data_IF_348490171669
#
_entry.id   IF_348490171669
#
_cell.length_a   1.000
_cell.length_b   1.000
_cell.length_c   1.000
_cell.angle_alpha   90.00
_cell.angle_beta   90.00
_cell.angle_gamma   90.00
#
_symmetry.space_group_name_H-M   'P 1'
#
loop_
_entity.id
_entity.type
_entity.pdbx_description
1 polymer ?
#
# COMPACT_ATOMS: atom_id res chain seq x y z
N UNK A 1 -4.85 16.70 8.64
CA UNK A 1 -5.75 15.42 8.71
C UNK A 1 -6.16 15.06 7.17
N UNK A 2 -5.61 14.52 6.33
CA UNK A 2 -6.21 13.52 4.64
C UNK A 2 -6.56 12.37 4.94
N UNK A 3 -8.00 11.68 5.91
CA UNK A 3 -7.99 10.71 6.25
C UNK A 3 -9.60 10.40 5.14
N UNK A 4 -9.04 10.05 4.16
CA UNK A 4 -10.40 10.20 3.40
C UNK A 4 -10.76 8.49 4.05
N UNK A 5 -12.05 8.23 4.79
CA UNK A 5 -12.44 7.12 5.09
C UNK A 5 -13.60 7.13 4.22
N UNK A 6 -13.21 5.59 3.68
CA UNK A 6 -13.70 4.87 2.57
C UNK A 6 -14.32 3.61 3.07
N UNK A 7 -15.21 3.11 2.81
CA UNK A 7 -15.95 2.03 2.84
C UNK A 7 -15.07 0.82 2.38
N UNK A 8 -14.56 0.74 1.94
CA UNK A 8 -13.03 -0.70 1.36
C UNK A 8 -13.06 -0.94 2.21
N UNK A 9 -12.28 -2.11 1.89
CA UNK A 9 -11.47 -3.08 2.35
C UNK A 9 -10.27 -2.35 3.11
N UNK A 10 -9.71 -1.34 2.54
CA UNK A 10 -8.79 -1.04 3.35
C UNK A 10 -8.68 0.19 4.05
N UNK A 11 -8.29 0.93 5.05
CA UNK A 11 -8.22 1.98 5.87
C UNK A 11 -7.02 2.39 5.59
N UNK A 12 -6.62 4.05 5.64
CA UNK A 12 -5.38 4.93 5.62
C UNK A 12 -4.86 4.28 7.25
N UNK A 13 -3.67 3.68 7.67
CA UNK A 13 -3.42 3.97 8.92
C UNK A 13 -2.21 5.11 8.86
N UNK A 14 -1.59 5.03 7.80
CA UNK A 14 -0.70 6.54 7.83
C UNK A 14 -0.37 6.93 6.45
N UNK A 15 -0.38 8.25 6.17
CA UNK A 15 0.21 8.69 4.92
C UNK A 15 1.61 9.67 4.75
N UNK A 16 2.35 9.30 4.59
CA UNK A 16 4.18 10.38 4.70
C UNK A 16 3.88 10.81 2.89
N UNK A 17 3.15 12.30 3.15
CA UNK A 17 3.21 12.97 1.87
C UNK A 17 4.65 12.53 1.10
N UNK A 18 4.63 11.92 -0.54
CA UNK A 18 5.81 12.21 -1.44
C UNK A 18 6.68 11.06 -0.26
N UNK A 19 6.12 9.89 0.67
CA UNK A 19 7.29 8.99 0.68
C UNK A 19 6.56 7.57 0.62
N UNK A 20 5.30 7.52 1.48
CA UNK A 20 4.69 6.01 1.77
C UNK A 20 3.20 6.34 2.09
N UNK A 21 2.74 5.34 1.87
CA UNK A 21 1.06 5.06 2.49
C UNK A 21 1.05 3.78 3.28
N UNK A 22 0.60 3.39 4.29
CA UNK A 22 0.47 2.20 4.55
C UNK A 22 -1.14 2.38 5.17
N UNK A 23 -1.48 0.98 4.20
CA UNK A 23 -2.91 0.36 4.38
C UNK A 23 -3.56 -0.69 5.32
N UNK A 24 -4.08 -0.38 6.43
CA UNK A 24 -4.62 -1.61 7.08
C UNK A 24 -6.17 -2.20 6.95
N UNK A 25 -6.27 -3.56 7.06
CA UNK A 25 -7.08 -4.42 6.89
C UNK A 25 -8.31 -3.71 7.47
N UNK A 26 -9.52 -3.39 6.81
CA UNK A 26 -10.68 -2.91 7.49
C UNK A 26 -11.57 -3.94 8.10
N UNK A 27 -11.49 -4.04 9.29
CA UNK A 27 -12.18 -5.58 10.24
C UNK A 27 -13.61 -5.03 10.07
N UNK A 28 -14.16 -3.84 10.26
CA UNK A 28 -15.56 -3.46 9.87
C UNK A 28 -15.95 -3.23 8.27
N UNK A 29 -15.27 -3.65 7.03
CA UNK A 29 -15.58 -3.63 6.18
C UNK A 29 -16.80 -4.37 6.01
N UNK A 30 -18.03 -3.42 5.45
CA UNK A 30 -19.07 -4.37 4.98
C UNK A 30 -19.62 -5.72 4.37
N UNK A 31 -18.73 -5.73 3.26
CA UNK A 31 -18.47 -7.27 2.93
C UNK A 31 -17.97 -8.70 3.29
N UNK A 32 -17.97 -8.48 4.68
CA UNK A 32 -17.31 -8.87 5.55
C UNK A 32 -15.43 -9.19 5.07
N UNK A 33 -14.53 -9.57 5.81
CA UNK A 33 -13.16 -10.08 5.68
C UNK A 33 -12.50 -10.91 5.40
N UNK A 34 -13.15 -11.84 5.25
CA UNK A 34 -12.98 -13.49 5.08
C UNK A 34 -12.17 -13.49 3.59
N UNK A 35 -12.16 -13.08 2.98
CA UNK A 35 -11.43 -12.97 1.45
C UNK A 35 -10.54 -11.73 1.46
N UNK A 36 -10.17 -11.64 2.68
CA UNK A 36 -9.01 -10.50 2.71
C UNK A 36 -7.65 -11.00 3.13
N UNK A 37 -6.68 -11.76 2.80
CA UNK A 37 -5.95 -12.40 3.14
C UNK A 37 -4.50 -11.48 3.46
N UNK A 38 -4.53 -10.15 3.27
CA UNK A 38 -3.46 -9.33 3.14
C UNK A 38 -3.43 -8.89 4.62
N UNK A 39 -2.98 -8.38 5.57
CA UNK A 39 -3.45 -7.50 6.70
C UNK A 39 -3.21 -6.03 6.71
N UNK A 40 -1.59 -5.81 5.74
CA UNK A 40 -2.00 -4.33 5.67
C UNK A 40 -0.85 -4.13 4.09
N UNK A 41 -1.39 -2.97 3.44
CA UNK A 41 -0.61 -2.61 2.33
C UNK A 41 0.27 -1.30 2.54
N UNK A 42 1.81 -1.71 1.91
CA UNK A 42 2.77 -0.73 2.29
C UNK A 42 3.37 -0.43 0.71
N UNK A 43 2.17 1.12 0.61
CA UNK A 43 2.59 2.05 -0.92
C UNK A 43 4.19 2.62 -0.45
N UNK A 44 5.08 2.62 -1.15
CA UNK A 44 6.41 3.11 -0.97
C UNK A 44 6.31 4.29 -2.81
N UNK A 45 6.39 5.42 -2.54
CA UNK A 45 6.71 5.90 -3.88
C UNK A 45 8.80 6.43 -4.20
N UNK A 46 8.48 5.31 -4.78
CA UNK A 46 9.86 5.39 -5.41
C UNK A 46 10.16 5.88 -6.75
N UNK A 47 10.67 6.70 -7.52
CA UNK A 47 10.88 8.09 -8.20
C UNK A 47 12.67 7.03 -9.47
N UNK A 48 12.82 6.40 -8.62
CA UNK A 48 13.92 5.75 -9.45
C UNK A 48 13.61 4.17 -9.63
N UNK A 49 13.50 3.92 -11.21
CA UNK A 49 13.06 2.59 -11.28
C UNK A 49 14.25 1.59 -10.87
N UNK A 50 15.58 2.46 -11.01
CA UNK A 50 16.64 1.37 -10.57
C UNK A 50 16.99 1.03 -9.10
N UNK A 51 16.74 2.24 -8.42
CA UNK A 51 16.43 1.79 -6.68
C UNK A 51 15.28 0.65 -6.29
N UNK A 52 14.36 0.66 -7.07
CA UNK A 52 12.70 0.28 -6.99
C UNK A 52 13.25 -1.40 -7.33
N UNK A 53 14.15 -1.74 -8.56
CA UNK A 53 14.18 -2.83 -9.04
C UNK A 53 15.37 -3.98 -8.41
N UNK A 54 16.00 -2.71 -7.39
CA UNK A 54 17.32 -3.49 -6.42
C UNK A 54 16.75 -3.87 -5.19
N UNK A 55 15.53 -2.63 -4.60
CA UNK A 55 14.68 -3.46 -3.81
C UNK A 55 14.04 -4.36 -3.74
N UNK A 56 13.28 -4.70 -5.07
CA UNK A 56 12.22 -6.30 -5.46
C UNK A 56 13.63 -7.31 -5.38
N UNK A 57 14.71 -7.34 -5.84
CA UNK A 57 15.66 -7.74 -5.85
C UNK A 57 16.36 -8.64 -4.84
N UNK A 58 16.15 -7.49 -3.91
CA UNK A 58 16.28 -7.69 -1.94
C UNK A 58 15.57 -8.55 -1.52
N UNK A 59 14.33 -8.73 -1.91
CA UNK A 59 13.05 -8.80 -1.42
C UNK A 59 11.98 -7.89 -0.10
N UNK A 60 12.69 -6.80 -0.23
CA UNK A 60 12.01 -5.24 0.39
C UNK A 60 10.97 -5.04 -0.34
N UNK A 61 10.63 -5.73 -1.28
CA UNK A 61 9.40 -5.02 -2.34
C UNK A 61 9.10 -6.43 -2.84
N UNK A 62 7.64 -6.80 -2.57
CA UNK A 62 6.93 -7.79 -3.02
C UNK A 62 6.29 -7.34 -4.77
N UNK A 63 5.66 -6.29 -5.11
CA UNK A 63 5.14 -5.85 -6.36
C UNK A 63 5.95 -4.31 -6.12
N UNK A 64 6.19 -4.47 -8.01
CA UNK A 64 6.84 -2.94 -8.55
C UNK A 64 5.81 -1.86 -9.50
N UNK A 65 5.05 -1.45 -9.32
CA UNK A 65 4.60 -0.84 -10.45
C UNK A 65 4.48 0.65 -10.96
N UNK A 66 5.26 0.26 -11.94
CA UNK A 66 5.97 1.43 -12.46
C UNK A 66 5.02 1.93 -13.83
N UNK A 67 4.77 3.55 -13.59
CA UNK A 67 3.85 3.96 -13.93
C UNK A 67 4.62 4.75 -15.23
N UNK A 68 5.56 4.44 -15.84
CA UNK A 68 6.34 4.65 -16.96
C UNK A 68 5.73 4.05 -17.74
N UNK A 69 4.93 4.69 -19.46
CA UNK A 69 4.25 4.33 -20.57
C UNK A 69 5.16 3.54 -20.98
#
# INVERSE_FOLDING_TARGET
>A
NQFPVGTGPFMIDTRVQDSSTRLVKNPDYWRGTDDIYVDAIEVFITTDTAQASEQLAAGALDVVITSNP
#
